data_IF_346957361123
#
_entry.id   IF_346957361123
#
_cell.length_a   1.000
_cell.length_b   1.000
_cell.length_c   1.000
_cell.angle_alpha   90.00
_cell.angle_beta   90.00
_cell.angle_gamma   90.00
#
_symmetry.space_group_name_H-M   'P 1'
#
loop_
_entity.id
_entity.type
_entity.pdbx_description
1 polymer ?
#
# COMPACT_ATOMS: atom_id res chain seq x y z
N UNK A 1 -6.17 -8.49 -13.41
CA UNK A 1 -7.56 -8.25 -12.97
C UNK A 1 -7.14 -7.15 -12.61
N UNK A 2 -8.56 -6.04 -12.79
CA UNK A 2 -8.00 -4.89 -12.26
C UNK A 2 -9.01 -5.08 -10.22
N UNK A 3 -8.54 -5.19 -9.55
CA UNK A 3 -8.54 -5.52 -7.83
C UNK A 3 -9.40 -3.97 -7.49
N UNK A 4 -10.49 -3.20 -7.71
CA UNK A 4 -11.07 -2.97 -6.90
C UNK A 4 -11.23 -2.68 -5.46
N UNK A 5 -10.78 -1.67 -4.55
CA UNK A 5 -11.13 -1.80 -2.99
C UNK A 5 -11.73 -0.70 -2.82
N UNK A 6 -13.11 -0.95 -1.81
CA UNK A 6 -13.85 -0.33 -1.41
C UNK A 6 -12.97 0.43 0.27
N UNK A 7 -11.91 0.05 0.88
CA UNK A 7 -11.48 0.26 1.69
C UNK A 7 -10.04 0.15 1.80
N UNK A 8 -9.29 0.80 2.22
CA UNK A 8 -7.71 1.03 2.49
C UNK A 8 -7.46 -0.37 3.39
N UNK A 9 -8.10 -1.10 4.44
CA UNK A 9 -8.68 -2.05 5.40
C UNK A 9 -8.36 -3.10 3.89
N UNK A 10 -9.29 -3.42 3.09
CA UNK A 10 -9.45 -4.09 2.25
C UNK A 10 -8.42 -4.41 1.19
N UNK A 11 -7.35 -3.05 0.64
CA UNK A 11 -6.08 -3.22 0.21
C UNK A 11 -4.92 -4.14 0.65
N UNK A 12 -4.97 -3.46 2.34
CA UNK A 12 -3.90 -4.06 3.46
C UNK A 12 -4.25 -5.66 3.17
N UNK A 13 -4.96 -6.09 3.42
CA UNK A 13 -5.44 -7.67 3.80
C UNK A 13 -5.06 -8.35 2.30
N UNK A 14 -5.48 -8.05 1.20
CA UNK A 14 -5.01 -8.44 -0.18
C UNK A 14 -3.28 -8.37 -0.28
N UNK A 15 -2.52 -7.55 0.60
CA UNK A 15 -1.33 -7.27 -0.01
C UNK A 15 -0.35 -8.34 0.93
N UNK A 16 -1.18 -8.13 2.73
CA UNK A 16 -0.62 -8.81 3.40
C UNK A 16 0.22 -10.10 3.44
N UNK A 17 -0.29 -11.25 2.25
CA UNK A 17 0.95 -12.58 2.19
C UNK A 17 2.36 -11.82 1.42
N UNK A 18 2.12 -10.62 0.74
CA UNK A 18 3.44 -10.17 -0.16
C UNK A 18 3.87 -9.23 0.68
N UNK A 19 3.47 -8.47 1.71
CA UNK A 19 4.11 -7.33 2.17
C UNK A 19 3.37 -6.81 3.28
N UNK A 20 4.04 -7.02 4.56
CA UNK A 20 3.96 -6.35 5.76
C UNK A 20 3.72 -4.93 6.16
N UNK A 21 2.91 -4.61 7.25
CA UNK A 21 2.84 -3.07 7.29
C UNK A 21 3.32 -2.30 7.47
N UNK A 22 4.67 -2.64 8.17
CA UNK A 22 6.26 -2.05 7.77
C UNK A 22 6.81 -1.28 6.70
N UNK A 23 6.50 -2.10 5.77
CA UNK A 23 6.79 -2.31 4.17
C UNK A 23 6.20 -1.35 3.68
N UNK A 24 4.80 -1.86 3.87
CA UNK A 24 3.53 -0.91 3.17
C UNK A 24 3.27 1.09 3.72
N UNK A 25 3.93 1.15 4.90
CA UNK A 25 3.82 2.33 5.47
C UNK A 25 5.18 2.88 5.17
N UNK A 26 6.43 2.11 4.86
CA UNK A 26 7.24 2.89 3.65
C UNK A 26 7.25 3.22 2.26
N UNK A 27 6.93 2.25 1.75
CA UNK A 27 6.56 1.96 0.19
C UNK A 27 5.62 3.18 0.36
N UNK A 28 4.75 3.41 0.75
CA UNK A 28 3.26 4.34 0.74
C UNK A 28 3.73 5.58 1.68
N UNK A 29 5.38 6.15 2.34
CA UNK A 29 5.36 7.59 2.67
C UNK A 29 3.99 7.89 3.63
N UNK A 30 3.41 6.59 4.54
CA UNK A 30 2.54 6.63 5.00
C UNK A 30 2.96 6.53 6.71
N UNK A 31 2.63 7.64 7.83
CA UNK A 31 3.63 7.43 9.15
C UNK A 31 2.68 5.78 9.43
N UNK A 32 3.49 5.07 10.23
CA UNK A 32 3.37 4.10 11.07
C UNK A 32 2.09 3.93 11.67
N UNK A 33 1.94 5.11 12.32
CA UNK A 33 0.99 5.07 13.94
C UNK A 33 -0.62 5.39 12.61
N UNK A 34 -0.45 6.14 11.48
CA UNK A 34 -1.75 6.23 10.74
C UNK A 34 -1.75 4.85 9.85
N UNK A 35 -0.91 4.30 9.63
CA UNK A 35 -1.36 2.81 9.17
C UNK A 35 -1.78 1.84 10.05
N UNK A 36 -1.43 1.71 11.03
CA UNK A 36 -2.19 1.19 12.05
C UNK A 36 -3.72 1.80 12.31
N UNK A 37 -3.62 2.55 12.43
CA UNK A 37 -5.87 3.27 12.27
C UNK A 37 -6.15 2.70 11.63
N UNK A 38 -5.67 2.36 9.90
CA UNK A 38 -6.10 2.72 8.67
C UNK A 38 -6.56 0.82 8.63
N UNK A 39 -5.20 0.02 8.88
CA UNK A 39 -5.32 -1.42 8.72
C UNK A 39 -6.58 -2.20 9.91
N UNK A 40 -6.27 -1.49 11.50
CA UNK A 40 -7.46 -1.99 11.92
C UNK A 40 -8.80 -1.05 12.01
N UNK A 41 -9.14 -0.37 10.84
CA UNK A 41 -10.50 0.16 10.24
C UNK A 41 -10.70 1.73 11.45
N UNK A 42 -10.38 1.87 12.02
CA UNK A 42 -10.75 2.56 13.20
C UNK A 42 -10.85 4.26 12.56
N UNK A 43 -10.02 3.99 11.54
CA UNK A 43 -9.78 5.25 10.95
C UNK A 43 -9.37 5.08 9.38
N UNK A 44 -10.54 5.88 8.47
CA UNK A 44 -10.26 5.87 7.13
C UNK A 44 -9.21 7.14 6.54
N UNK A 45 -8.29 6.98 5.60
CA UNK A 45 -7.61 7.69 5.19
C UNK A 45 -8.63 9.13 4.00
N UNK A 46 -8.12 9.83 4.17
CA UNK A 46 -8.84 11.06 3.56
C UNK A 46 -8.39 10.90 1.68
N UNK A 47 -9.12 11.41 1.01
CA UNK A 47 -9.05 10.91 -0.06
C UNK A 47 -7.56 11.28 -0.90
N UNK A 48 -7.03 12.38 -0.59
CA UNK A 48 -5.71 12.47 -1.16
C UNK A 48 -4.84 12.09 -0.16
N UNK A 49 -4.59 11.22 1.30
CA UNK A 49 -3.85 10.25 1.37
C UNK A 49 -3.93 8.71 0.52
N UNK A 50 -5.28 8.87 0.14
CA UNK A 50 -5.84 7.16 -0.38
C UNK A 50 -5.10 7.63 -1.92
N UNK A 51 -5.19 8.44 -2.76
CA UNK A 51 -4.31 8.90 -3.87
C UNK A 51 -3.36 8.40 -3.96
N UNK A 52 -1.95 9.43 -2.71
CA UNK A 52 -1.01 9.01 -2.77
C UNK A 52 -0.26 7.65 -2.29
N UNK A 53 -1.41 6.60 -1.59
CA UNK A 53 -1.12 4.96 -1.58
C UNK A 53 -1.03 5.03 -2.84
N UNK A 54 -1.51 4.91 -3.41
CA UNK A 54 -2.62 4.19 -4.41
C UNK A 54 -1.21 4.76 -5.52
N UNK A 55 -0.70 5.64 -5.80
CA UNK A 55 0.18 6.16 -7.00
C UNK A 55 1.66 5.53 -5.92
N UNK A 56 2.11 5.74 -4.87
CA UNK A 56 3.35 4.87 -4.36
C UNK A 56 3.38 3.51 -4.89
N UNK A 57 1.94 2.69 -4.23
CA UNK A 57 1.97 1.47 -4.85
C UNK A 57 1.63 0.73 -6.28
N UNK A 58 1.79 1.75 -7.43
CA UNK A 58 1.93 1.30 -8.33
C UNK A 58 3.09 1.58 -9.41
N UNK A 59 4.12 3.15 -8.40
CA UNK A 59 5.25 3.46 -8.67
C UNK A 59 5.89 1.78 -8.48
N UNK A 60 6.13 1.86 -7.14
CA UNK A 60 6.93 0.46 -6.57
C UNK A 60 6.70 -0.64 -7.28
N UNK A 61 5.55 -0.95 -7.77
CA UNK A 61 5.03 -1.79 -8.91
C UNK A 61 6.27 -2.17 -10.27
N UNK A 62 6.01 -0.73 -10.72
CA UNK A 62 7.11 -0.63 -11.55
C UNK A 62 8.66 -0.82 -11.19
N UNK A 63 8.63 -0.45 -10.74
CA UNK A 63 10.09 -0.64 -9.68
C UNK A 63 10.41 -2.14 -9.63
N UNK A 64 9.61 -3.05 -9.27
CA UNK A 64 9.64 -4.09 -9.08
C UNK A 64 9.95 -5.03 -10.50
N UNK A 65 9.01 -4.68 -11.24
CA UNK A 65 8.87 -5.30 -12.90
C UNK A 65 10.21 -4.78 -13.55
N UNK A 66 10.92 -4.05 -13.29
CA UNK A 66 12.28 -3.38 -13.57
C UNK A 66 13.17 -4.44 -12.79
N UNK A 67 13.00 -5.36 -11.89
CA UNK A 67 14.32 -6.13 -11.06
C UNK A 67 15.11 -7.32 -12.41
N UNK A 68 16.24 -7.12 -12.76
CA UNK A 68 17.05 -7.80 -13.02
C UNK A 68 17.78 -8.80 -13.20
N UNK A 69 18.20 -9.96 -12.96
CA UNK A 69 19.63 -10.74 -12.61
C UNK A 69 20.48 -10.13 -13.39
N UNK A 70 21.51 -9.45 -12.84
CA UNK A 70 22.83 -9.48 -13.64
C UNK A 70 23.59 -10.38 -13.86
N UNK A 71 23.54 -10.94 -15.13
CA UNK A 71 24.19 -12.09 -16.05
C UNK A 71 25.58 -11.82 -16.04
#
# INVERSE_FOLDING_TARGET
>A
MKKEFSTLNDLIKELSPYINQSALARITEVNMGQMRQYSSGVRNPSHETLNKIINNLNHFGLELSNIRKKS
#
